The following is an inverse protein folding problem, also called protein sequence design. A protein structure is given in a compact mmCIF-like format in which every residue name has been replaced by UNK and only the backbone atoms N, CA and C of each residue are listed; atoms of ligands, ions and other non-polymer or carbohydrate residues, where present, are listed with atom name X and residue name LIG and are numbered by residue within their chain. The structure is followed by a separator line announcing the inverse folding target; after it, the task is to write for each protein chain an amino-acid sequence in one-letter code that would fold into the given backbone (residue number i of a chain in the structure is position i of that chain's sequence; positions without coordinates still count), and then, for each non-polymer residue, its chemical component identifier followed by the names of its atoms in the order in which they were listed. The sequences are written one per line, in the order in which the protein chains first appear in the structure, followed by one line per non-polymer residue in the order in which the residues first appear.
data_IF_605671981764
#
_entry.id   IF_605671981764
#
_cell.length_a   1.000
_cell.length_b   1.000
_cell.length_c   1.000
_cell.angle_alpha   90.00
_cell.angle_beta   90.00
_cell.angle_gamma   90.00
#
_symmetry.space_group_name_H-M   'P 1'
#
loop_
_entity.id
_entity.type
_entity.pdbx_description
1 polymer ?
#
# COMPACT_ATOMS: atom_id res chain seq x y z
N UNK A 1 -39.61 -23.86 -22.63
CA UNK A 1 -39.40 -22.37 -23.69
C UNK A 1 -38.24 -21.29 -23.50
N UNK A 2 -37.54 -20.89 -23.91
CA UNK A 2 -36.11 -20.38 -23.54
C UNK A 2 -36.77 -19.08 -22.84
N UNK A 3 -35.84 -18.62 -22.40
CA UNK A 3 -35.20 -17.28 -21.74
C UNK A 3 -34.09 -16.77 -22.61
N UNK A 4 -34.35 -15.52 -23.37
CA UNK A 4 -33.41 -14.58 -23.97
C UNK A 4 -33.40 -13.80 -22.74
N UNK A 5 -31.75 -13.73 -22.66
CA UNK A 5 -31.76 -11.70 -21.83
C UNK A 5 -30.49 -11.08 -22.96
N UNK A 6 -31.63 -10.13 -23.22
CA UNK A 6 -30.94 -8.75 -23.85
C UNK A 6 -29.64 -7.74 -23.32
N UNK A 7 -28.40 -8.39 -23.90
CA UNK A 7 -27.10 -7.51 -23.34
C UNK A 7 -27.23 -6.00 -24.36
N UNK A 8 -27.26 -5.09 -23.79
CA UNK A 8 -27.15 -3.70 -24.34
C UNK A 8 -25.59 -3.15 -24.22
N UNK A 9 -24.88 -2.93 -24.92
CA UNK A 9 -23.49 -2.40 -24.95
C UNK A 9 -23.73 -0.82 -25.58
N UNK A 10 -23.68 0.05 -24.38
CA UNK A 10 -23.19 1.34 -24.94
C UNK A 10 -21.79 1.79 -25.28
N UNK A 11 -21.83 1.92 -26.73
CA UNK A 11 -20.25 2.67 -27.26
C UNK A 11 -20.45 4.10 -26.91
N UNK A 12 -19.83 4.77 -25.71
CA UNK A 12 -19.16 6.46 -25.63
C UNK A 12 -17.88 6.41 -26.86
N UNK A 13 -18.20 6.76 -28.09
CA UNK A 13 -16.77 6.98 -28.77
C UNK A 13 -16.23 8.58 -27.88
N UNK A 14 -14.91 8.04 -27.48
CA UNK A 14 -14.24 9.51 -27.24
C UNK A 14 -13.69 10.33 -28.48
N UNK A 15 -13.83 11.93 -28.42
CA UNK A 15 -12.53 12.40 -29.22
C UNK A 15 -11.09 12.78 -28.75
N UNK A 16 -10.18 11.90 -29.30
CA UNK A 16 -9.03 11.67 -28.62
C UNK A 16 -8.09 11.18 -29.70
N UNK A 17 -7.62 11.32 -30.92
CA UNK A 17 -6.97 10.95 -31.65
C UNK A 17 -6.14 9.36 -31.60
N UNK A 18 -6.77 8.53 -32.05
CA UNK A 18 -5.50 7.02 -32.26
C UNK A 18 -4.73 7.28 -33.58
N UNK A 19 -3.97 7.02 -33.80
CA UNK A 19 -3.16 6.11 -34.89
C UNK A 19 -3.32 5.02 -35.38
N UNK A 20 -3.11 4.89 -36.85
CA UNK A 20 -3.67 3.66 -37.38
C UNK A 20 -2.82 2.17 -37.28
N UNK A 21 -2.02 2.61 -36.38
CA UNK A 21 -1.63 1.22 -35.80
C UNK A 21 -1.91 0.08 -34.44
N UNK A 22 -2.89 1.12 -34.01
CA UNK A 22 -3.67 0.09 -33.08
C UNK A 22 -4.95 -0.45 -33.54
N UNK A 23 -5.65 -0.43 -35.06
CA UNK A 23 -7.00 -0.92 -35.59
C UNK A 23 -6.26 -2.50 -36.03
N UNK A 24 -4.81 -2.91 -36.45
CA UNK A 24 -4.34 -3.94 -36.92
C UNK A 24 -4.82 -5.22 -35.36
N UNK A 25 -4.15 -4.49 -34.54
CA UNK A 25 -4.36 -5.27 -33.37
C UNK A 25 -5.69 -5.87 -32.83
N UNK A 26 -6.34 -4.94 -32.98
CA UNK A 26 -8.06 -5.17 -32.42
C UNK A 26 -8.86 -6.22 -33.58
N UNK A 27 -8.61 -6.53 -34.89
CA UNK A 27 -9.07 -7.22 -35.77
C UNK A 27 -8.53 -8.51 -35.66
N UNK A 28 -7.33 -8.46 -35.09
CA UNK A 28 -6.26 -9.77 -34.97
C UNK A 28 -6.82 -10.50 -33.84
N UNK A 29 -7.53 -9.75 -32.53
CA UNK A 29 -8.12 -10.05 -31.20
C UNK A 29 -9.48 -10.87 -31.52
N UNK A 30 -10.31 -10.17 -32.43
CA UNK A 30 -11.41 -10.51 -33.16
C UNK A 30 -11.62 -11.71 -33.52
N UNK A 31 -10.53 -11.70 -34.76
CA UNK A 31 -10.53 -12.85 -35.40
C UNK A 31 -10.35 -14.40 -34.35
N UNK A 32 -9.62 -14.45 -33.65
CA UNK A 32 -8.95 -15.27 -32.48
C UNK A 32 -10.27 -15.92 -31.52
N UNK A 33 -10.98 -14.37 -31.28
CA UNK A 33 -11.92 -14.89 -30.16
C UNK A 33 -12.88 -15.89 -30.67
N UNK A 34 -13.55 -15.34 -32.23
CA UNK A 34 -14.56 -15.75 -33.21
C UNK A 34 -14.35 -17.38 -33.30
N UNK A 35 -13.09 -18.11 -33.56
CA UNK A 35 -12.60 -18.92 -33.50
C UNK A 35 -12.38 -20.22 -32.76
N UNK A 36 -12.18 -19.39 -31.34
CA UNK A 36 -12.37 -20.36 -30.69
C UNK A 36 -13.73 -20.74 -29.76
N UNK A 37 -14.83 -19.58 -30.29
CA UNK A 37 -16.09 -20.01 -29.43
C UNK A 37 -16.60 -21.18 -30.97
N UNK A 38 -16.15 -20.94 -32.22
CA UNK A 38 -17.15 -21.84 -33.35
C UNK A 38 -16.36 -23.31 -32.91
N UNK A 39 -15.12 -23.50 -32.06
CA UNK A 39 -14.71 -24.93 -32.04
C UNK A 39 -15.08 -25.16 -31.03
N UNK A 40 -15.68 -24.91 -30.11
CA UNK A 40 -15.95 -25.63 -28.73
C UNK A 40 -17.59 -25.94 -28.83
N UNK A 41 -18.69 -25.96 -29.64
CA UNK A 41 -19.89 -25.99 -30.29
C UNK A 41 -20.09 -27.59 -30.78
N UNK A 42 -19.26 -27.88 -31.34
CA UNK A 42 -18.98 -29.10 -32.31
C UNK A 42 -18.71 -30.48 -31.64
N UNK A 43 -18.61 -30.72 -30.42
CA UNK A 43 -18.38 -31.82 -29.29
C UNK A 43 -19.39 -31.69 -27.86
N UNK A 44 -20.06 -31.70 -28.32
CA UNK A 44 -21.23 -32.00 -27.30
C UNK A 44 -22.70 -32.58 -27.47
N UNK A 45 -22.93 -34.05 -28.48
CA UNK A 45 -23.64 -34.29 -29.07
C UNK A 45 -23.47 -36.14 -29.11
N UNK A 46 -23.28 -37.01 -27.94
CA UNK A 46 -23.54 -38.18 -28.40
C UNK A 46 -23.46 -38.94 -27.21
N UNK A 47 -24.36 -39.67 -26.53
CA UNK A 47 -24.63 -40.64 -25.59
C UNK A 47 -25.24 -39.74 -24.09
N UNK A 48 -25.84 -39.95 -24.36
CA UNK A 48 -27.03 -40.22 -22.69
C UNK A 48 -27.58 -41.49 -22.96
N UNK A 49 -27.37 -41.99 -21.39
CA UNK A 49 -28.35 -43.51 -20.61
C UNK A 49 -27.66 -44.71 -20.94
N UNK A 50 -27.30 -44.98 -19.10
CA UNK A 50 -28.03 -45.67 -18.73
C UNK A 50 -27.47 -45.85 -17.35
N UNK A 51 -28.51 -45.71 -16.19
CA UNK A 51 -29.14 -46.28 -15.03
C UNK A 51 -28.35 -47.35 -13.83
N UNK A 52 -28.01 -46.65 -12.74
CA UNK A 52 -29.31 -46.59 -11.74
C UNK A 52 -28.17 -46.78 -10.46
N UNK A 53 -29.26 -46.11 -9.11
CA UNK A 53 -29.50 -46.09 -8.10
C UNK A 53 -28.06 -46.29 -6.83
N UNK A 54 -27.91 -44.90 -6.33
CA UNK A 54 -28.12 -45.22 -4.76
C UNK A 54 -27.55 -44.11 -3.97
N UNK A 55 -28.27 -43.68 -2.74
CA UNK A 55 -28.59 -43.07 -1.85
C UNK A 55 -27.78 -40.97 -1.78
N UNK A 56 -28.50 -40.77 -1.79
CA UNK A 56 -28.37 -39.42 -1.11
C UNK A 56 -27.97 -39.34 0.20
N UNK A 57 -26.99 -38.52 0.00
CA UNK A 57 -25.96 -37.90 1.40
C UNK A 57 -26.19 -36.64 1.28
N UNK A 58 -26.64 -35.90 2.00
CA UNK A 58 -26.61 -34.17 1.85
C UNK A 58 -25.50 -33.50 2.70
N UNK A 59 -24.43 -33.55 2.13
CA UNK A 59 -22.90 -33.39 2.26
C UNK A 59 -23.05 -31.47 2.39
N UNK A 60 -23.69 -31.01 3.33
CA UNK A 60 -23.45 -29.34 3.58
C UNK A 60 -21.37 -29.15 3.22
N UNK A 61 -21.19 -28.20 2.66
CA UNK A 61 -20.05 -27.91 1.91
C UNK A 61 -19.02 -27.21 3.63
N UNK A 62 -18.63 -27.99 4.21
CA UNK A 62 -18.15 -27.21 5.21
C UNK A 62 -16.75 -26.87 5.02
N UNK A 63 -16.03 -26.25 5.47
CA UNK A 63 -15.09 -25.08 5.72
C UNK A 63 -14.01 -26.98 5.63
N UNK A 64 -12.60 -26.73 4.55
CA UNK A 64 -11.70 -27.10 4.39
C UNK A 64 -10.88 -27.08 6.06
N UNK A 65 -10.45 -28.00 7.01
CA UNK A 65 -9.81 -27.84 8.14
C UNK A 65 -8.46 -27.29 7.10
N UNK A 66 -7.80 -25.56 7.22
CA UNK A 66 -6.70 -25.27 6.99
C UNK A 66 -5.62 -25.25 7.99
N UNK A 67 -4.78 -26.34 7.99
CA UNK A 67 -3.63 -26.60 8.97
C UNK A 67 -3.59 -25.56 9.70
N UNK A 68 -3.23 -26.12 11.21
CA UNK A 68 -2.38 -24.62 11.86
C UNK A 68 -1.39 -23.86 11.21
N UNK A 69 -1.14 -22.44 10.73
CA UNK A 69 -0.41 -21.64 10.69
C UNK A 69 0.80 -21.41 11.17
N UNK A 70 1.98 -21.79 10.66
CA UNK A 70 3.02 -21.57 11.18
C UNK A 70 3.09 -20.27 11.94
N UNK A 71 3.63 -20.68 13.24
CA UNK A 71 4.32 -19.69 14.30
C UNK A 71 5.32 -18.76 14.09
N UNK A 72 5.66 -17.62 14.99
CA UNK A 72 6.96 -16.71 14.50
C UNK A 72 7.90 -17.83 15.41
N UNK A 73 8.79 -17.55 14.68
CA UNK A 73 10.37 -18.42 15.35
C UNK A 73 11.02 -17.58 16.05
N UNK A 74 11.30 -18.22 17.42
CA UNK A 74 12.32 -17.66 17.91
C UNK A 74 13.51 -17.09 17.07
N UNK A 75 13.93 -15.45 17.54
CA UNK A 75 14.81 -15.11 17.33
C UNK A 75 16.27 -15.57 18.01
N UNK A 76 16.42 -16.32 19.47
CA UNK A 76 17.31 -17.15 19.42
C UNK A 76 18.18 -18.61 18.34
N UNK A 77 17.13 -18.73 16.85
CA UNK A 77 17.86 -20.15 16.24
C UNK A 77 17.90 -19.28 15.12
N UNK A 78 18.20 -17.94 15.24
CA UNK A 78 18.40 -17.21 13.18
C UNK A 78 19.99 -16.24 13.63
N UNK A 79 20.97 -16.54 12.22
CA UNK A 79 21.90 -15.57 12.36
C UNK A 79 21.57 -14.21 11.83
N UNK A 80 20.39 -13.92 11.20
CA UNK A 80 19.59 -12.90 10.48
C UNK A 80 18.18 -13.15 10.44
N UNK A 81 17.09 -12.08 10.94
CA UNK A 81 15.93 -12.51 11.03
C UNK A 81 15.33 -11.76 9.85
N UNK A 82 14.46 -12.22 8.72
CA UNK A 82 14.03 -11.68 7.44
C UNK A 82 13.36 -9.90 7.78
N UNK A 83 13.52 -9.10 7.26
CA UNK A 83 13.36 -7.50 7.70
C UNK A 83 12.49 -7.54 6.59
N UNK A 84 11.17 -6.30 7.24
CA UNK A 84 10.07 -5.54 6.12
C UNK A 84 10.46 -4.72 5.75
N UNK A 85 10.59 -3.92 4.73
CA UNK A 85 10.60 -2.11 4.18
C UNK A 85 9.50 -1.73 4.72
N UNK A 86 10.00 -1.31 6.04
CA UNK A 86 8.56 -0.83 6.33
C UNK A 86 7.63 0.84 5.38
N UNK A 87 8.49 1.41 4.57
CA UNK A 87 8.11 2.13 3.89
C UNK A 87 7.51 1.32 2.70
N UNK A 88 7.56 0.26 2.32
CA UNK A 88 7.29 -0.50 1.11
C UNK A 88 5.45 -1.07 1.64
N UNK A 89 5.73 -1.37 2.78
CA UNK A 89 4.33 -1.27 3.28
C UNK A 89 3.44 -0.49 3.35
N UNK A 90 3.79 0.68 4.23
CA UNK A 90 3.26 1.48 3.95
C UNK A 90 2.54 2.37 2.58
N UNK A 91 3.53 2.30 1.63
CA UNK A 91 2.94 2.37 0.32
C UNK A 91 2.20 1.07 -0.15
N UNK A 92 2.47 0.20 -0.12
CA UNK A 92 1.69 -1.21 -0.43
C UNK A 92 0.70 -1.54 -0.14
N UNK A 93 -0.09 -1.39 0.72
CA UNK A 93 -0.88 -1.24 1.57
C UNK A 93 -2.19 -0.38 1.03
N UNK A 94 -2.75 -0.77 0.02
CA UNK A 94 -3.61 0.37 -0.35
C UNK A 94 -5.33 -0.07 -0.57
N UNK A 95 -5.86 0.69 -0.21
CA UNK A 95 -7.81 0.84 -0.80
C UNK A 95 -8.25 1.89 -1.53
N UNK A 96 -8.92 1.28 -2.65
CA UNK A 96 -9.50 2.51 -3.32
C UNK A 96 -10.71 3.23 -2.61
N UNK A 97 -10.81 4.10 -2.23
CA UNK A 97 -12.20 4.97 -1.02
C UNK A 97 -12.82 4.54 -1.38
N UNK A 98 -13.53 4.37 -2.79
CA UNK A 98 -14.99 5.10 -3.18
C UNK A 98 -15.61 2.80 -3.08
N UNK A 99 -14.90 2.13 -3.24
CA UNK A 99 -15.53 0.50 -3.73
C UNK A 99 -14.94 0.15 -2.52
N UNK A 100 -13.72 0.29 -1.55
CA UNK A 100 -13.44 -0.55 -0.49
C UNK A 100 -12.22 -1.69 -1.15
N UNK A 101 -11.75 -1.20 -2.63
CA UNK A 101 -10.87 -2.18 -3.48
C UNK A 101 -9.55 -2.33 -2.34
N UNK A 102 -9.06 -3.34 -1.84
CA UNK A 102 -8.29 -3.58 -1.17
C UNK A 102 -7.24 -4.24 -1.82
N UNK A 103 -6.12 -3.60 -1.92
CA UNK A 103 -4.93 -4.16 -2.64
C UNK A 103 -3.39 -4.24 -2.35
N UNK A 104 -2.54 -4.78 -2.49
CA UNK A 104 -0.98 -5.29 -1.75
C UNK A 104 -0.37 -5.25 -3.06
N UNK A 105 0.62 -4.26 -3.28
CA UNK A 105 1.53 -3.56 -3.98
C UNK A 105 3.01 -3.04 -3.62
N UNK A 106 3.95 -4.18 -4.52
CA UNK A 106 5.38 -3.10 -4.67
C UNK A 106 5.90 -3.36 -2.90
N UNK A 107 5.73 -4.31 -2.20
CA UNK A 107 6.28 -4.82 -0.55
C UNK A 107 7.45 -5.57 -0.78
N UNK A 108 8.51 -4.77 -0.30
CA UNK A 108 9.69 -5.78 -0.16
C UNK A 108 10.25 -5.96 1.69
N UNK A 109 10.71 -6.82 1.23
CA UNK A 109 11.55 -7.79 2.27
C UNK A 109 13.07 -8.25 2.14
N UNK A 110 13.62 -8.21 3.04
CA UNK A 110 15.43 -8.64 2.85
C UNK A 110 15.45 -10.05 3.69
N UNK A 111 16.06 -10.95 3.09
CA UNK A 111 16.46 -12.02 4.11
C UNK A 111 17.60 -12.98 3.56
N UNK A 112 17.99 -12.95 4.92
CA UNK A 112 19.44 -13.39 5.07
C UNK A 112 19.91 -14.68 5.15
N UNK A 113 20.18 -15.86 4.29
CA UNK A 113 20.85 -15.80 2.84
C UNK A 113 19.61 -15.53 2.27
N UNK A 114 20.21 -15.08 1.32
CA UNK A 114 19.73 -14.61 -0.45
C UNK A 114 18.40 -16.08 -0.98
N UNK A 115 18.09 -16.52 -0.02
CA UNK A 115 17.62 -18.14 -0.72
C UNK A 115 16.00 -18.54 -0.44
N UNK A 116 15.17 -17.32 -0.20
CA UNK A 116 14.00 -17.48 0.03
C UNK A 116 13.24 -18.05 -1.30
N UNK A 117 12.61 -18.74 -1.34
CA UNK A 117 12.02 -19.38 -2.31
C UNK A 117 10.20 -18.77 -2.76
N UNK A 118 9.87 -18.14 -1.44
CA UNK A 118 8.49 -17.85 -2.28
C UNK A 118 7.73 -17.23 -0.03
N UNK A 119 6.31 -17.18 -0.22
CA UNK A 119 5.84 -17.48 0.95
C UNK A 119 4.10 -16.84 0.85
N UNK A 120 3.46 -16.41 2.06
CA UNK A 120 1.90 -15.86 1.56
C UNK A 120 1.80 -14.70 2.63
N UNK A 121 0.98 -13.86 2.43
CA UNK A 121 0.06 -12.94 2.76
C UNK A 121 -1.20 -13.56 3.49
N UNK A 122 -1.48 -13.08 4.78
CA UNK A 122 -2.98 -13.36 5.33
C UNK A 122 -3.32 -11.90 5.78
N UNK A 123 -4.72 -11.84 5.19
CA UNK A 123 -5.46 -10.97 6.29
C UNK A 123 -6.41 -11.55 6.71
N UNK A 124 -6.30 -11.07 8.04
CA UNK A 124 -7.25 -11.36 9.00
C UNK A 124 -8.27 -10.26 10.34
N UNK A 125 -9.38 -10.37 10.35
CA UNK A 125 -9.97 -9.24 10.83
C UNK A 125 -9.05 -9.64 13.07
N UNK A 126 -9.51 -8.93 13.44
CA UNK A 126 -8.97 -8.89 14.56
C UNK A 126 -8.95 -10.35 15.62
N UNK A 127 -10.95 -10.80 15.26
CA UNK A 127 -11.28 -12.04 15.82
C UNK A 127 -10.47 -12.93 15.22
N UNK A 128 -9.52 -12.95 14.28
CA UNK A 128 -9.12 -13.77 13.97
C UNK A 128 -9.15 -14.69 12.63
N UNK A 129 -10.47 -14.26 12.22
CA UNK A 129 -11.38 -14.62 11.16
C UNK A 129 -10.09 -14.21 9.17
N UNK A 130 -9.86 -15.21 9.03
CA UNK A 130 -8.83 -15.04 7.71
C UNK A 130 -10.02 -14.82 6.40
N UNK A 131 -9.53 -14.14 5.86
CA UNK A 131 -10.56 -13.38 4.82
C UNK A 131 -9.52 -13.73 3.38
N UNK A 132 -8.37 -13.32 3.34
CA UNK A 132 -7.79 -13.66 1.76
C UNK A 132 -5.96 -13.35 2.18
N UNK A 133 -5.68 -14.70 1.41
CA UNK A 133 -4.13 -14.96 1.03
C UNK A 133 -3.67 -14.37 -0.16
N UNK A 134 -2.49 -13.80 0.04
CA UNK A 134 -2.07 -13.48 -1.17
C UNK A 134 -0.06 -14.49 -1.58
N UNK A 135 -0.52 -15.50 -2.29
CA UNK A 135 1.17 -16.21 -2.72
C UNK A 135 2.02 -15.38 -3.33
N UNK A 136 3.33 -15.16 -2.67
CA UNK A 136 3.88 -14.36 -3.22
C UNK A 136 5.41 -15.18 -3.45
N UNK A 137 6.22 -14.60 -4.71
CA UNK A 137 7.74 -15.37 -5.14
C UNK A 137 8.35 -14.26 -4.99
N UNK A 138 9.99 -13.80 -4.89
CA UNK A 138 10.76 -13.41 -5.36
C UNK A 138 10.59 -13.27 -6.78
N UNK A 139 10.56 -11.61 -6.79
CA UNK A 139 11.13 -10.57 -7.99
C UNK A 139 12.45 -10.34 -7.68
N UNK A 140 13.21 -10.85 -8.38
CA UNK A 140 14.56 -10.50 -8.46
C UNK A 140 15.49 -9.20 -9.56
N UNK A 141 14.64 -9.18 -10.51
CA UNK A 141 14.42 -8.32 -11.80
C UNK A 141 14.91 -6.99 -11.97
N UNK A 142 14.35 -6.24 -10.85
CA UNK A 142 14.54 -5.15 -10.62
C UNK A 142 15.02 -4.42 -9.34
N UNK A 143 15.35 -5.17 -8.25
CA UNK A 143 16.02 -4.68 -6.85
C UNK A 143 17.47 -5.01 -6.78
N UNK A 144 17.82 -4.07 -6.07
CA UNK A 144 19.17 -3.72 -5.83
C UNK A 144 19.30 -5.01 -4.25
N UNK A 145 19.95 -5.86 -4.76
CA UNK A 145 20.64 -6.55 -3.62
C UNK A 145 20.63 -5.89 -2.23
N UNK A 146 20.42 -6.37 -0.98
CA UNK A 146 20.05 -7.38 -0.54
C UNK A 146 18.36 -7.37 -0.57
N UNK A 147 17.51 -6.53 -0.96
CA UNK A 147 16.20 -6.27 -1.25
C UNK A 147 15.39 -7.09 -2.24
N UNK A 148 14.20 -7.71 -1.89
CA UNK A 148 13.37 -8.80 -2.27
C UNK A 148 11.67 -7.92 -2.37
N UNK A 149 11.54 -7.88 -3.78
CA UNK A 149 10.04 -7.36 -3.91
C UNK A 149 9.20 -8.71 -4.13
N UNK A 150 8.21 -8.71 -3.13
CA UNK A 150 7.22 -10.06 -2.95
C UNK A 150 6.21 -9.40 -4.11
N UNK A 151 6.41 -10.66 -4.68
CA UNK A 151 5.27 -10.61 -6.53
C UNK A 151 4.84 -11.64 -6.43
N UNK A 152 3.59 -11.02 -6.13
CA UNK A 152 1.89 -11.65 -5.72
C UNK A 152 1.61 -12.57 -7.38
N UNK A 153 1.45 -13.48 -7.29
CA UNK A 153 1.05 -14.56 -8.31
C UNK A 153 -0.26 -15.46 -8.08
N UNK A 154 -0.62 -15.06 -6.95
CA UNK A 154 -1.92 -15.91 -6.25
C UNK A 154 -2.67 -14.95 -5.85
N UNK A 155 -3.99 -15.08 -5.64
CA UNK A 155 -5.17 -14.22 -4.50
C UNK A 155 -6.09 -15.35 -4.43
N UNK A 156 -6.40 -15.71 -3.09
CA UNK A 156 -7.45 -16.85 -2.90
C UNK A 156 -8.12 -16.12 -2.04
N UNK A 157 -9.68 -15.97 -1.59
CA UNK A 157 -10.15 -15.61 -0.54
C UNK A 157 -10.49 -17.04 0.27
N UNK A 158 -10.18 -16.87 1.36
CA UNK A 158 -10.09 -17.95 2.26
C UNK A 158 -11.46 -17.85 2.75
N UNK A 159 -12.85 -16.87 2.34
CA UNK A 159 -14.38 -17.70 2.37
C UNK A 159 -14.38 -18.59 1.60
N UNK A 160 -14.11 -18.79 0.60
CA UNK A 160 -14.82 -19.29 -0.45
C UNK A 160 -14.28 -20.05 -1.11
N UNK A 161 -13.01 -20.11 -0.83
CA UNK A 161 -11.55 -21.15 -1.54
C UNK A 161 -11.11 -20.37 -2.98
N UNK A 162 -11.59 -20.20 -3.48
CA UNK A 162 -11.88 -19.11 -4.82
C UNK A 162 -11.00 -18.12 -4.73
N UNK A 163 -10.02 -18.74 -6.25
CA UNK A 163 -9.05 -17.66 -6.86
C UNK A 163 -9.64 -16.69 -7.51
N UNK A 164 -8.99 -15.07 -7.22
CA UNK A 164 -9.69 -13.91 -7.01
C UNK A 164 -8.65 -13.07 -8.36
N UNK A 165 -9.58 -12.94 -9.40
CA UNK A 165 -8.52 -12.67 -10.39
C UNK A 165 -8.27 -10.87 -10.25
N UNK A 166 -7.11 -10.22 -10.25
CA UNK A 166 -6.26 -8.75 -10.38
C UNK A 166 -6.57 -8.64 -8.98
N UNK A 167 -6.26 -9.68 -8.16
CA UNK A 167 -5.48 -9.88 -6.97
C UNK A 167 -5.91 -8.41 -5.67
N UNK A 168 -7.15 -8.25 -5.80
CA UNK A 168 -7.59 -7.08 -5.18
C UNK A 168 -9.40 -7.92 -4.16
N UNK A 169 -9.35 -7.40 -3.16
CA UNK A 169 -10.56 -7.43 -2.38
C UNK A 169 -11.50 -6.15 -2.20
N UNK A 170 -12.54 -6.64 -1.58
CA UNK A 170 -13.62 -5.70 -1.35
C UNK A 170 -13.58 -5.76 0.14
N UNK A 171 -13.20 -4.50 0.75
CA UNK A 171 -13.09 -4.77 2.32
C UNK A 171 -13.93 -3.58 2.60
N UNK A 172 -15.03 -3.38 2.91
CA UNK A 172 -16.11 -2.36 3.02
C UNK A 172 -16.75 -2.61 5.05
N UNK A 173 -15.73 -3.58 5.26
CA UNK A 173 -16.34 -3.67 6.74
C UNK A 173 -15.56 -2.92 7.41
N UNK A 174 -16.01 -2.11 8.51
CA UNK A 174 -15.33 -1.02 9.52
C UNK A 174 -14.88 -1.87 10.30
N UNK A 175 -13.71 -2.17 10.84
CA UNK A 175 -13.06 -3.09 11.82
C UNK A 175 -11.11 -2.71 11.76
N UNK A 176 -10.77 -3.45 12.72
CA UNK A 176 -9.77 -3.65 12.87
C UNK A 176 -8.98 -4.65 12.28
N UNK A 177 -7.99 -4.51 11.47
CA UNK A 177 -7.55 -5.49 10.29
C UNK A 177 -5.71 -6.14 11.09
N UNK A 178 -5.46 -7.50 10.13
CA UNK A 178 -4.20 -7.13 10.51
C UNK A 178 -3.66 -8.07 8.64
N UNK A 179 -2.31 -7.78 8.71
CA UNK A 179 -1.95 -8.64 7.52
C UNK A 179 -0.80 -9.52 8.04
N UNK A 180 -1.02 -10.57 8.04
CA UNK A 180 0.27 -11.27 8.85
C UNK A 180 1.09 -12.01 7.42
N UNK A 181 2.62 -11.68 7.51
CA UNK A 181 3.78 -11.93 6.40
C UNK A 181 4.40 -13.46 6.79
N UNK A 182 4.22 -14.35 6.06
CA UNK A 182 4.81 -15.54 6.28
C UNK A 182 5.59 -16.23 5.29
N UNK A 183 6.86 -16.75 6.03
CA UNK A 183 7.41 -17.70 5.37
C UNK A 183 7.08 -19.44 4.89
N UNK A 184 6.83 -19.78 4.33
CA UNK A 184 6.52 -21.28 4.66
C UNK A 184 6.55 -22.02 6.02
N UNK A 185 7.46 -21.84 6.80
CA UNK A 185 8.12 -22.18 8.19
C UNK A 185 7.85 -21.49 9.33
N UNK A 186 7.72 -20.02 9.24
CA UNK A 186 6.84 -19.37 10.11
C UNK A 186 6.35 -17.70 9.74
N UNK A 187 6.01 -17.36 10.85
CA UNK A 187 5.00 -15.92 10.40
C UNK A 187 6.51 -15.09 10.50
N UNK A 188 6.73 -13.94 10.25
CA UNK A 188 7.79 -13.18 10.45
C UNK A 188 7.59 -11.49 10.94
N UNK A 189 6.69 -11.07 10.57
CA UNK A 189 5.68 -9.48 10.60
C UNK A 189 4.09 -9.78 10.55
N UNK A 190 3.64 -9.24 11.33
CA UNK A 190 2.25 -8.38 11.26
C UNK A 190 2.20 -7.02 11.34
N UNK A 191 1.15 -6.56 10.47
CA UNK A 191 0.61 -4.96 10.61
C UNK A 191 -0.15 -4.99 10.72
N UNK A 192 -0.73 -4.47 11.97
CA UNK A 192 -2.07 -4.02 12.08
C UNK A 192 -2.75 -2.87 11.32
N UNK A 193 -3.95 -2.76 11.11
CA UNK A 193 -4.85 -1.40 10.15
C UNK A 193 -5.82 -1.72 10.66
N UNK A 194 -6.73 0.07 10.60
CA UNK A 194 -8.20 -0.23 10.55
C UNK A 194 -8.63 -0.16 9.56
N UNK A 195 -9.95 0.00 9.00
CA UNK A 195 -10.56 0.04 8.32
C UNK A 195 -11.71 1.17 8.52
N UNK A 196 -12.24 2.68 7.94
CA UNK A 196 -13.21 3.01 8.75
C UNK A 196 -14.02 4.01 7.41
N UNK A 197 -15.12 4.23 7.42
CA UNK A 197 -15.81 4.58 6.47
C UNK A 197 -16.49 5.88 6.78
N UNK A 198 -16.53 6.89 6.10
CA UNK A 198 -16.58 8.37 6.09
C UNK A 198 -17.61 8.27 5.45
N UNK A 199 -19.00 9.23 6.06
CA UNK A 199 -19.92 9.23 5.23
C UNK A 199 -20.00 10.59 4.55
N UNK A 200 -20.55 10.09 3.61
CA UNK A 200 -20.89 11.48 2.48
C UNK A 200 -22.26 12.02 2.58
N UNK A 201 -22.26 13.47 2.76
CA UNK A 201 -23.70 14.08 3.17
C UNK A 201 -23.98 14.83 2.06
N UNK A 202 -23.21 14.70 0.54
CA UNK A 202 -23.64 15.36 -0.32
C UNK A 202 -24.40 13.78 -0.97
N UNK A 203 -25.55 14.15 -1.64
CA UNK A 203 -26.19 13.14 -2.60
C UNK A 203 -25.95 12.97 -4.04
N UNK A 204 -24.97 13.99 -4.19
CA UNK A 204 -24.20 13.97 -5.97
C UNK A 204 -22.67 13.49 -5.52
N UNK A 205 -22.28 13.81 -4.79
CA UNK A 205 -20.95 13.12 -4.16
C UNK A 205 -20.15 11.64 -4.04
N UNK A 206 -21.21 11.02 -5.10
CA UNK A 206 -20.40 9.67 -5.63
C UNK A 206 -20.28 8.64 -3.73
N UNK A 207 -21.28 9.21 -3.24
CA UNK A 207 -21.58 8.16 -1.50
C UNK A 207 -20.43 8.10 -0.53
N UNK A 208 -20.42 6.91 0.56
CA UNK A 208 -19.42 6.79 1.47
C UNK A 208 -18.14 6.72 1.13
N UNK A 209 -17.11 6.39 1.55
CA UNK A 209 -15.50 6.53 1.18
C UNK A 209 -15.48 5.37 2.59
N UNK A 210 -14.45 4.97 2.14
CA UNK A 210 -13.44 3.60 3.05
C UNK A 210 -12.48 4.37 3.01
N UNK A 211 -11.36 4.32 4.65
CA UNK A 211 -10.01 4.87 4.66
C UNK A 211 -9.19 3.79 5.46
N UNK A 212 -8.01 3.76 5.04
CA UNK A 212 -7.25 2.91 6.09
C UNK A 212 -6.81 3.60 7.44
N UNK A 213 -6.66 3.08 8.74
CA UNK A 213 -5.89 4.09 9.79
C UNK A 213 -5.18 3.38 10.11
N UNK A 214 -3.75 3.32 10.95
CA UNK A 214 -2.83 2.49 11.16
C UNK A 214 -1.49 3.68 11.45
N UNK A 215 -0.09 3.12 11.09
CA UNK A 215 1.01 3.62 11.46
C UNK A 215 1.77 5.20 10.47
N UNK A 216 0.62 5.10 9.29
CA UNK A 216 1.00 6.04 8.09
C UNK A 216 1.51 7.47 9.19
N UNK A 217 0.48 7.72 10.31
CA UNK A 217 0.20 9.06 10.55
C UNK A 217 1.55 9.78 11.03
N UNK A 218 2.43 8.60 12.34
CA UNK A 218 3.19 8.37 12.81
C UNK A 218 4.87 8.16 12.23
N UNK A 219 4.61 8.37 10.72
CA UNK A 219 5.76 7.90 9.72
C UNK A 219 6.44 8.62 9.10
N UNK A 220 7.60 9.29 9.04
CA UNK A 220 8.77 10.18 8.42
C UNK A 220 9.80 10.00 8.67
N UNK A 221 10.81 10.43 7.31
CA UNK A 221 11.98 10.15 6.91
C UNK A 221 12.66 11.24 6.46
N UNK A 222 14.03 11.39 6.55
CA UNK A 222 14.87 11.68 5.82
C UNK A 222 15.15 10.90 4.63
N UNK A 223 15.54 11.64 3.41
CA UNK A 223 15.70 10.84 2.53
C UNK A 223 16.82 11.37 1.59
N UNK A 224 17.84 10.44 0.86
CA UNK A 224 18.87 10.90 0.13
C UNK A 224 19.23 9.68 -0.16
N UNK A 225 19.01 9.72 -2.23
CA UNK A 225 19.23 8.79 -3.30
C UNK A 225 20.69 8.21 -2.84
N UNK A 226 20.50 6.68 -2.90
CA UNK A 226 22.17 6.22 -3.54
C UNK A 226 23.02 6.05 -1.97
N UNK A 227 22.49 6.21 -0.90
CA UNK A 227 23.56 7.01 -0.08
C UNK A 227 24.83 7.64 -0.34
N UNK A 228 24.09 8.94 -1.49
CA UNK A 228 25.15 10.04 -1.96
C UNK A 228 24.83 11.05 -0.73
N UNK A 229 25.75 11.53 -0.24
CA UNK A 229 25.29 12.90 0.47
C UNK A 229 25.22 14.21 -0.11
N UNK A 230 26.32 14.05 -1.33
CA UNK A 230 26.43 15.01 -2.61
C UNK A 230 24.54 15.42 -3.32
N UNK A 231 23.90 14.80 -2.94
CA UNK A 231 22.62 14.05 -3.54
C UNK A 231 21.53 15.31 -2.43
N UNK A 232 20.77 15.70 -3.16
CA UNK A 232 19.44 16.96 -2.33
C UNK A 232 18.97 16.01 -0.90
N UNK A 233 18.73 16.44 -0.49
CA UNK A 233 17.76 15.97 1.03
C UNK A 233 16.53 16.38 1.01
N UNK A 234 15.43 15.21 0.80
CA UNK A 234 13.95 15.36 1.04
C UNK A 234 13.70 14.99 2.30
N UNK A 235 12.71 15.42 2.55
CA UNK A 235 11.42 14.72 3.86
C UNK A 235 10.47 13.92 3.12
N UNK A 236 10.51 13.13 4.07
CA UNK A 236 8.97 11.59 3.47
C UNK A 236 8.26 11.55 4.17
N UNK A 237 6.94 11.87 4.05
CA UNK A 237 5.98 11.43 4.74
C UNK A 237 4.35 11.09 4.57
N UNK A 238 3.86 10.15 4.79
CA UNK A 238 2.43 9.88 4.69
C UNK A 238 1.22 10.88 5.10
N UNK A 239 0.72 11.71 4.16
CA UNK A 239 -0.52 12.57 4.50
C UNK A 239 -1.59 12.11 3.79
N UNK A 240 -3.12 12.58 4.38
CA UNK A 240 -4.37 12.26 3.47
C UNK A 240 -5.09 13.41 4.54
N UNK A 241 -6.22 13.49 3.82
CA UNK A 241 -7.00 14.68 4.02
C UNK A 241 -8.31 13.42 3.98
N UNK A 242 -9.11 13.06 5.52
CA UNK A 242 -9.72 11.97 5.69
C UNK A 242 -10.67 12.73 5.75
N UNK A 243 -11.86 13.06 4.16
CA UNK A 243 -12.95 13.82 4.27
C UNK A 243 -12.89 13.20 2.79
N UNK A 244 -14.18 12.97 2.41
CA UNK A 244 -14.80 12.94 0.90
C UNK A 244 -13.89 14.12 -0.14
N UNK A 245 -13.84 15.27 0.23
CA UNK A 245 -13.70 16.25 -0.52
C UNK A 245 -12.10 16.24 -0.52
N UNK A 246 -11.68 16.83 -1.69
CA UNK A 246 -9.81 17.10 -1.38
C UNK A 246 -9.71 18.41 -0.88
N UNK A 247 -8.72 18.06 -0.03
CA UNK A 247 -8.46 19.90 0.64
C UNK A 247 -7.07 20.36 -0.26
N UNK A 248 -6.82 21.43 -0.59
CA UNK A 248 -5.79 21.81 -0.78
C UNK A 248 -4.83 23.16 -0.30
N UNK A 249 -3.89 22.53 0.34
CA UNK A 249 -3.48 23.48 1.19
C UNK A 249 -1.44 23.40 1.09
N UNK A 250 -0.78 24.40 1.93
CA UNK A 250 0.78 24.70 1.75
C UNK A 250 1.17 24.00 2.88
N UNK A 251 2.56 23.38 2.98
CA UNK A 251 3.26 22.62 3.97
C UNK A 251 4.51 23.48 3.82
N UNK A 252 4.60 23.59 5.57
CA UNK A 252 5.92 24.29 5.48
C UNK A 252 6.75 23.03 6.97
N UNK A 253 7.88 23.01 6.61
CA UNK A 253 9.10 22.10 7.21
C UNK A 253 9.63 22.95 7.23
N UNK A 254 10.15 22.74 8.62
CA UNK A 254 11.53 23.63 8.92
C UNK A 254 12.41 22.45 9.79
N UNK A 255 13.62 22.41 9.91
CA UNK A 255 14.84 21.45 10.25
C UNK A 255 15.23 22.60 11.17
N UNK A 256 14.92 22.81 12.25
CA UNK A 256 16.48 23.89 13.34
C UNK A 256 17.40 23.12 14.26
N UNK A 257 18.57 23.22 14.39
CA UNK A 257 19.59 22.79 15.06
C UNK A 257 19.12 22.95 16.71
N UNK A 258 19.30 21.89 17.39
CA UNK A 258 19.17 22.24 18.86
C UNK A 258 19.61 22.94 19.87
N UNK A 259 21.12 23.11 19.22
CA UNK A 259 22.32 23.50 19.83
C UNK A 259 21.98 25.90 19.95
N UNK A 260 21.45 26.09 18.96
CA UNK A 260 21.62 27.69 18.40
C UNK A 260 19.97 27.80 18.26
N UNK A 261 19.01 26.77 18.01
CA UNK A 261 17.71 27.08 17.65
C UNK A 261 18.02 27.58 15.95
N UNK A 262 18.75 27.32 15.37
CA UNK A 262 19.13 28.24 13.90
C UNK A 262 18.11 27.39 13.22
N UNK A 263 17.68 27.97 11.86
CA UNK A 263 16.69 27.41 10.90
C UNK A 263 18.05 27.11 10.41
N UNK A 264 18.47 25.04 9.83
CA UNK A 264 19.08 24.82 8.97
C UNK A 264 18.78 24.20 7.70
N UNK A 265 17.55 23.95 7.35
CA UNK A 265 16.76 23.92 6.18
C UNK A 265 15.43 24.00 6.64
N UNK A 266 14.51 24.26 5.33
CA UNK A 266 12.86 24.07 5.08
C UNK A 266 12.57 24.09 4.01
N UNK A 267 11.47 23.66 3.65
CA UNK A 267 10.89 22.89 1.96
C UNK A 267 10.38 24.46 1.31
N UNK A 268 9.72 24.38 0.04
CA UNK A 268 9.72 25.39 -0.55
C UNK A 268 8.20 25.86 -0.05
N UNK A 269 8.21 27.04 0.61
CA UNK A 269 6.56 27.44 1.50
C UNK A 269 5.74 27.87 0.65
N UNK A 270 5.49 28.31 -0.55
CA UNK A 270 4.73 28.18 -1.66
C UNK A 270 4.01 27.36 -2.24
N UNK A 271 4.62 26.06 -1.82
CA UNK A 271 3.92 24.94 -2.98
C UNK A 271 2.56 24.80 -2.23
N UNK A 272 1.39 24.70 -3.33
CA UNK A 272 0.59 24.19 -3.05
C UNK A 272 0.46 22.50 -3.62
N UNK A 273 -0.02 21.93 -2.62
CA UNK A 273 -0.40 20.28 -2.30
C UNK A 273 -2.13 19.83 -2.55
N UNK A 274 -2.67 19.44 -3.04
CA UNK A 274 -3.72 18.39 -2.82
C UNK A 274 -3.49 17.23 -2.29
N UNK A 275 -4.38 16.80 -1.11
CA UNK A 275 -4.50 16.00 0.04
C UNK A 275 -5.73 15.54 -0.65
N UNK A 276 -5.95 13.77 -0.35
CA UNK A 276 -7.02 13.00 -0.30
C UNK A 276 -6.92 12.18 0.53
N UNK A 277 -8.24 11.51 1.02
CA UNK A 277 -8.38 10.54 1.94
C UNK A 277 -7.77 9.06 1.57
N UNK A 278 -7.00 8.75 0.56
CA UNK A 278 -5.46 8.13 0.46
C UNK A 278 -4.54 8.68 0.80
N UNK A 279 -3.98 7.61 1.46
CA UNK A 279 -2.30 7.51 2.41
C UNK A 279 -1.50 8.20 1.12
N UNK A 280 -0.87 9.12 1.16
CA UNK A 280 0.00 9.17 0.11
C UNK A 280 1.52 10.35 0.53
N UNK A 281 2.53 9.11 -0.12
CA UNK A 281 3.85 9.39 0.52
C UNK A 281 4.20 11.28 -0.22
N UNK A 282 4.10 11.81 0.11
CA UNK A 282 4.74 13.58 0.09
C UNK A 282 6.10 13.43 0.22
N UNK A 283 6.73 13.91 -0.79
CA UNK A 283 8.11 14.13 -0.63
C UNK A 283 8.64 15.59 -1.04
N UNK A 284 9.48 16.00 0.33
CA UNK A 284 9.43 17.68 0.29
C UNK A 284 11.43 17.65 -0.01
N UNK A 285 11.55 18.44 -1.12
CA UNK A 285 12.73 18.82 -1.15
C UNK A 285 13.00 19.46 -0.09
N UNK A 286 14.13 19.72 0.36
CA UNK A 286 14.86 20.62 1.36
C UNK A 286 15.75 21.73 0.65
N UNK A 287 15.28 23.07 1.03
CA UNK A 287 16.16 23.91 0.76
C UNK A 287 16.97 24.94 1.92
N UNK A 288 18.06 25.30 1.12
CA UNK A 288 18.59 26.80 2.40
C UNK A 288 17.73 27.84 2.94
N UNK A 289 17.43 28.09 3.60
CA UNK A 289 16.57 29.10 4.16
C UNK A 289 16.29 30.54 3.14
N UNK A 290 15.64 31.07 3.03
CA UNK A 290 15.16 32.06 2.37
C UNK A 290 16.25 33.15 2.27
N UNK A 291 16.81 33.57 3.54
CA UNK A 291 17.48 34.38 3.72
C UNK A 291 19.26 34.75 4.24
N UNK A 292 19.68 33.69 3.35
CA UNK A 292 21.18 33.30 3.37
C UNK A 292 21.68 33.29 2.02
N UNK A 293 23.05 33.44 1.91
CA UNK A 293 23.53 33.85 0.47
C UNK A 293 23.30 32.27 -0.68
N UNK A 294 22.75 31.68 0.10
CA UNK A 294 22.60 29.97 -0.57
C UNK A 294 21.07 30.22 -1.20
N UNK A 295 20.16 31.20 -0.69
CA UNK A 295 18.78 31.07 -0.06
C UNK A 295 17.87 30.31 -1.74
N UNK A 296 17.06 29.23 -1.10
CA UNK A 296 16.31 28.24 -1.96
C UNK A 296 17.33 27.61 -3.35
N UNK A 297 18.38 27.14 -3.25
CA UNK A 297 19.19 26.22 -3.31
C UNK A 297 18.63 25.21 -2.90
N UNK A 298 18.82 24.17 -3.46
CA UNK A 298 18.70 22.71 -2.66
C UNK A 298 19.69 22.41 -1.73
N UNK A 299 19.42 21.79 -0.48
CA UNK A 299 19.89 21.44 0.47
C UNK A 299 20.28 20.31 0.45
N UNK A 300 21.89 19.82 0.39
CA UNK A 300 22.30 18.36 0.12
C UNK A 300 22.09 17.73 1.66
N UNK A 301 22.41 16.40 1.25
CA UNK A 301 22.56 15.82 2.69
C UNK A 301 23.78 15.73 3.49
N UNK A 302 25.30 16.30 3.12
CA UNK A 302 26.11 16.49 3.61
C UNK A 302 25.82 17.83 4.19
N UNK A 303 25.17 18.41 4.01
CA UNK A 303 25.18 19.37 4.95
C UNK A 303 24.37 19.18 5.65
N UNK A 304 23.63 18.72 5.83
CA UNK A 304 23.16 17.92 7.18
C UNK A 304 24.52 17.12 8.37
N UNK A 305 24.92 16.44 7.45
CA UNK A 305 25.98 15.64 7.83
C UNK A 305 27.59 15.88 8.28
N UNK A 306 27.54 17.27 7.89
CA UNK A 306 28.86 17.88 8.15
C UNK A 306 28.54 18.38 9.91
N UNK A 307 27.93 18.49 10.48
CA UNK A 307 27.67 19.11 11.73
C UNK A 307 27.43 17.83 12.69
N UNK A 308 27.87 17.92 13.50
CA UNK A 308 27.28 16.75 14.24
C UNK A 308 26.70 17.08 15.48
N UNK A 309 25.15 16.99 16.08
CA UNK A 309 24.18 17.65 16.69
C UNK A 309 22.74 17.08 16.60
N UNK A 310 22.10 17.81 17.63
CA UNK A 310 20.96 16.95 17.76
C UNK A 310 20.15 18.74 17.18
N UNK A 311 18.99 17.90 16.34
CA UNK A 311 18.29 18.55 15.22
C UNK A 311 16.57 18.28 15.49
N UNK A 312 15.49 19.10 15.85
CA UNK A 312 14.17 19.36 15.84
C UNK A 312 13.51 19.62 14.28
N UNK A 313 13.06 18.50 13.85
CA UNK A 313 11.97 18.82 12.61
C UNK A 313 10.58 19.32 13.67
N UNK A 314 10.04 20.02 12.68
CA UNK A 314 8.99 20.92 12.94
C UNK A 314 8.14 21.23 11.76
N UNK A 315 6.94 21.09 12.04
CA UNK A 315 6.05 20.64 10.96
C UNK A 315 4.85 21.85 10.53
N UNK A 316 4.54 22.99 10.05
CA UNK A 316 3.89 23.74 10.44
C UNK A 316 2.74 23.61 9.31
N UNK A 317 1.56 24.22 9.90
CA UNK A 317 0.34 24.02 8.68
C UNK A 317 -0.10 25.36 8.61
N UNK A 318 -0.41 26.24 7.57
CA UNK A 318 -0.71 27.63 7.30
C UNK A 318 -2.24 27.70 6.61
N UNK A 319 -2.90 28.35 7.50
CA UNK A 319 -4.51 28.76 7.39
C UNK A 319 -5.77 27.72 6.88
N UNK A 320 -6.55 28.48 7.80
CA UNK A 320 -7.90 28.01 6.92
C UNK A 320 -8.75 26.74 7.52
N UNK A 321 -9.31 26.63 8.81
CA UNK A 321 -9.32 25.40 9.54
C UNK A 321 -8.40 24.32 9.65
N UNK A 322 -8.71 24.04 11.07
CA UNK A 322 -7.91 23.06 11.64
C UNK A 322 -8.26 21.80 11.14
N UNK A 323 -7.25 21.26 10.89
CA UNK A 323 -7.18 19.61 10.11
C UNK A 323 -5.96 19.20 10.44
N UNK A 324 -6.08 17.81 11.79
CA UNK A 324 -5.15 17.42 12.40
C UNK A 324 -5.40 17.58 14.14
N UNK A 325 -6.01 16.69 14.59
CA UNK A 325 -5.78 16.25 16.14
C UNK A 325 -4.42 15.93 15.81
N UNK A 326 -3.65 16.56 17.08
CA UNK A 326 -1.98 15.95 17.23
C UNK A 326 -2.70 14.51 17.90
N UNK A 327 -1.39 13.74 17.96
CA UNK A 327 -1.83 12.12 19.11
C UNK A 327 -1.76 12.58 20.42
N UNK A 328 -2.46 13.49 20.91
CA UNK A 328 -2.43 13.88 22.32
C UNK A 328 -3.44 13.13 22.77
N UNK A 329 -4.21 11.91 22.95
CA UNK A 329 -4.40 10.93 23.97
C UNK A 329 -3.74 10.01 24.47
N UNK A 330 -3.02 10.02 25.26
CA UNK A 330 -2.46 9.32 26.18
C UNK A 330 -0.47 8.96 26.04
N UNK A 331 0.26 10.16 26.01
CA UNK A 331 1.27 9.57 26.71
C UNK A 331 1.56 10.03 28.02
N UNK A 332 1.32 9.81 29.08
CA UNK A 332 1.71 10.88 30.52
C UNK A 332 2.46 11.13 30.42
N UNK A 333 2.92 12.72 30.04
CA UNK A 333 4.01 13.02 30.59
C UNK A 333 4.35 13.75 29.57
N UNK A 334 4.22 15.41 30.36
CA UNK A 334 3.90 17.14 30.01
C UNK A 334 5.19 17.08 29.54
N UNK A 335 4.91 18.38 28.88
CA UNK A 335 5.94 19.42 27.86
C UNK A 335 7.07 18.40 27.30
N UNK A 336 6.54 18.05 25.90
CA UNK A 336 8.19 18.48 24.89
C UNK A 336 7.65 18.63 23.45
N UNK A 337 8.03 19.71 22.60
CA UNK A 337 8.17 19.42 21.10
C UNK A 337 8.21 18.04 20.84
N UNK A 338 7.65 17.17 20.33
CA UNK A 338 8.08 16.06 19.14
C UNK A 338 9.78 16.12 18.90
N UNK A 339 10.50 15.80 19.74
CA UNK A 339 11.73 15.21 19.50
C UNK A 339 11.73 13.82 18.95
N UNK A 340 12.31 13.70 17.54
CA UNK A 340 12.80 12.51 17.14
C UNK A 340 14.20 12.90 17.01
N UNK A 341 15.34 11.82 18.36
CA UNK A 341 16.10 12.11 18.85
C UNK A 341 16.96 11.38 18.08
N UNK A 342 17.83 11.84 16.93
CA UNK A 342 18.63 10.72 15.98
C UNK A 342 20.20 10.86 16.70
N UNK A 343 20.42 9.38 17.75
CA UNK A 343 22.00 9.58 17.69
C UNK A 343 22.95 8.61 16.88
N UNK A 344 23.29 9.54 16.20
CA UNK A 344 24.03 8.66 14.80
C UNK A 344 24.78 7.06 15.12
N UNK A 345 23.94 6.47 15.11
CA UNK A 345 24.89 5.09 14.58
C UNK A 345 25.33 4.99 13.95
N UNK A 346 27.15 5.21 13.92
CA UNK A 346 28.04 4.67 12.82
C UNK A 346 28.15 3.34 13.17
N UNK A 347 27.77 2.30 12.09
CA UNK A 347 28.67 0.83 11.85
C UNK A 347 30.00 1.16 11.66
N UNK A 348 30.71 1.18 12.39
CA UNK A 348 32.36 0.55 12.36
C UNK A 348 32.50 -1.18 11.75
#
# INVERSE_FOLDING_TARGET
MSRSWMIVFAIVLGWGTLTNAQFGQIENLTKKAIKKTVEKDDKQAAEDQKTDASKAEEKTAGQGERGARPKARKDADRKFAPGLSFSTVLNGVKMQPKTGDFRLHHIQATFLPENCEGGFIVLRTAEHKELCQWDWTPDNFATKKPYTLLSINKTTDLRTGESISGGSISLTEPGQYVLDFYLPDELFYTFPFSVEKIAGDDPFSGGDAYVLNGDWEKCGYLFYSEANAERSLAWKIWIRHKAIEKLQAKVQIEIKRDADGALVCTNRPDTNYTFTNEWVRYEFDMIFPPQETSAGAYFKAKDLLATDGDYTLIRQRYYGSSFWVSPSDGFPGDDFGSALSWTNYQET
#
